data_IF_949458179248
#
_entry.id   IF_949458179248
#
_cell.length_a   1.000
_cell.length_b   1.000
_cell.length_c   1.000
_cell.angle_alpha   90.00
_cell.angle_beta   90.00
_cell.angle_gamma   90.00
#
_symmetry.space_group_name_H-M   'P 1'
#
loop_
_entity.id
_entity.type
_entity.pdbx_description
1 polymer ?
#
# COMPACT_ATOMS: atom_id res chain seq x y z
N UNK A 1 12.95 -8.33 -47.53
CA UNK A 1 12.86 -7.14 -45.78
C UNK A 1 12.06 -7.60 -45.00
N UNK A 2 12.62 -8.13 -44.39
CA UNK A 2 11.46 -8.68 -43.14
C UNK A 2 11.51 -7.89 -41.84
N UNK A 3 10.17 -6.59 -41.31
CA UNK A 3 10.24 -6.64 -40.66
C UNK A 3 9.88 -6.90 -39.46
N UNK A 4 10.62 -7.22 -38.28
CA UNK A 4 10.98 -7.75 -37.33
C UNK A 4 9.86 -7.16 -36.23
N UNK A 5 8.68 -7.77 -35.85
CA UNK A 5 8.08 -7.39 -34.82
C UNK A 5 8.40 -8.02 -33.30
N UNK A 6 9.52 -7.55 -32.88
CA UNK A 6 10.27 -8.07 -31.42
C UNK A 6 9.47 -6.85 -30.80
N UNK A 7 8.36 -7.08 -29.56
CA UNK A 7 8.11 -5.47 -28.88
C UNK A 7 6.96 -6.06 -28.08
N UNK A 8 6.57 -7.43 -27.79
CA UNK A 8 5.27 -8.13 -27.47
C UNK A 8 4.99 -8.96 -25.78
N UNK A 9 6.39 -9.31 -25.54
CA UNK A 9 6.76 -10.30 -24.72
C UNK A 9 6.75 -10.00 -23.06
N UNK A 10 6.71 -8.50 -22.59
CA UNK A 10 7.14 -7.89 -21.74
C UNK A 10 6.08 -7.79 -20.67
N UNK A 11 5.08 -7.57 -21.07
CA UNK A 11 3.85 -6.88 -20.05
C UNK A 11 3.01 -7.91 -19.30
N UNK A 12 2.71 -9.13 -20.02
CA UNK A 12 1.82 -9.71 -19.76
C UNK A 12 1.75 -10.47 -18.07
N UNK A 13 3.08 -10.45 -17.73
CA UNK A 13 3.49 -11.22 -16.66
C UNK A 13 3.20 -10.50 -15.16
N UNK A 14 2.19 -9.34 -15.01
CA UNK A 14 2.42 -9.06 -13.71
C UNK A 14 0.68 -8.76 -13.04
N UNK A 15 -0.22 -9.58 -14.21
CA UNK A 15 -1.74 -9.07 -13.98
C UNK A 15 -2.05 -10.22 -13.56
N UNK A 16 -2.72 -10.03 -12.31
CA UNK A 16 -3.71 -11.37 -11.79
C UNK A 16 -5.07 -11.10 -12.47
N UNK A 17 -5.71 -11.93 -12.50
CA UNK A 17 -7.12 -11.41 -12.77
C UNK A 17 -8.12 -10.87 -11.49
N UNK A 18 -9.12 -10.15 -12.58
CA UNK A 18 -9.76 -9.23 -11.42
C UNK A 18 -10.29 -9.57 -10.23
N UNK A 19 -10.95 -10.70 -10.79
CA UNK A 19 -11.76 -11.81 -10.05
C UNK A 19 -10.66 -11.99 -8.39
N UNK A 20 -9.47 -12.30 -8.82
CA UNK A 20 -8.75 -12.57 -7.78
C UNK A 20 -7.86 -11.33 -7.14
N UNK A 21 -7.97 -10.07 -7.59
CA UNK A 21 -7.91 -8.86 -7.26
C UNK A 21 -8.65 -8.75 -6.01
N UNK A 22 -9.84 -8.69 -6.47
CA UNK A 22 -10.95 -8.75 -5.62
C UNK A 22 -11.39 -9.03 -4.14
N UNK A 23 -10.92 -10.33 -4.84
CA UNK A 23 -11.19 -11.60 -3.46
C UNK A 23 -10.22 -11.30 -2.90
N UNK A 24 -9.35 -10.95 -2.83
CA UNK A 24 -7.85 -10.49 -2.21
C UNK A 24 -8.05 -9.39 -1.26
N UNK A 25 -8.67 -8.03 -2.03
CA UNK A 25 -8.95 -6.92 -0.92
C UNK A 25 -9.72 -7.19 -0.13
N UNK A 26 -11.09 -7.73 -0.14
CA UNK A 26 -12.15 -8.38 0.43
C UNK A 26 -11.45 -8.91 1.91
N UNK A 27 -10.11 -10.31 1.53
CA UNK A 27 -9.73 -11.07 2.46
C UNK A 27 -8.62 -9.96 3.41
N UNK A 28 -8.02 -8.90 2.79
CA UNK A 28 -7.45 -7.70 3.56
C UNK A 28 -8.43 -6.62 4.24
N UNK A 29 -9.35 -6.73 4.08
CA UNK A 29 -10.38 -5.37 4.61
C UNK A 29 -10.88 -6.63 5.50
N UNK A 30 -11.41 -7.87 5.46
CA UNK A 30 -11.81 -8.82 6.53
C UNK A 30 -10.62 -8.39 7.82
N UNK A 31 -9.49 -8.72 7.59
CA UNK A 31 -8.46 -9.19 8.25
C UNK A 31 -8.36 -7.75 9.21
N UNK A 32 -8.05 -6.59 8.15
CA UNK A 32 -8.06 -5.34 9.10
C UNK A 32 -9.19 -5.38 9.95
N UNK A 33 -10.66 -5.59 9.36
CA UNK A 33 -11.38 -5.10 10.56
C UNK A 33 -11.14 -6.37 11.78
N UNK A 34 -10.31 -7.26 11.72
CA UNK A 34 -10.39 -7.66 12.72
C UNK A 34 -9.45 -7.59 13.85
N UNK A 35 -8.04 -6.72 12.93
CA UNK A 35 -6.71 -5.87 14.15
C UNK A 35 -7.48 -5.20 14.75
N UNK A 36 -8.36 -4.30 13.57
CA UNK A 36 -9.30 -3.26 14.91
C UNK A 36 -10.17 -3.31 15.64
N UNK A 37 -10.44 -4.28 16.05
CA UNK A 37 -11.65 -4.64 16.90
C UNK A 37 -10.49 -5.27 17.90
N UNK A 38 -9.33 -6.25 17.66
CA UNK A 38 -8.04 -6.28 18.88
C UNK A 38 -7.82 -5.31 19.17
N UNK A 39 -7.03 -4.30 18.43
CA UNK A 39 -6.03 -3.03 19.44
C UNK A 39 -6.68 -2.41 20.09
N UNK A 40 -7.99 -2.18 20.28
CA UNK A 40 -8.24 -1.00 21.89
C UNK A 40 -7.87 -2.02 22.92
N UNK A 41 -8.91 -3.26 22.47
CA UNK A 41 -8.17 -4.47 24.13
C UNK A 41 -7.00 -4.67 24.32
N UNK A 42 -6.12 -4.33 23.20
CA UNK A 42 -4.64 -4.36 23.38
C UNK A 42 -3.90 -3.28 24.03
N UNK A 43 -4.25 -2.21 23.34
CA UNK A 43 -3.63 -0.73 23.87
C UNK A 43 -3.87 -1.03 25.71
N UNK A 44 -5.25 -0.67 25.39
CA UNK A 44 -6.07 -0.42 27.28
C UNK A 44 -4.79 -1.00 28.10
N UNK A 45 -4.83 -2.24 28.05
CA UNK A 45 -4.20 -3.24 28.85
C UNK A 45 -2.65 -3.13 29.07
N UNK A 46 -1.90 -2.80 27.66
CA UNK A 46 -0.97 -2.08 27.85
C UNK A 46 -0.78 -0.94 28.29
N UNK A 47 -1.47 -0.01 28.57
CA UNK A 47 -1.71 1.47 28.74
C UNK A 47 -1.66 1.16 30.58
N UNK A 48 -2.31 -0.32 31.34
CA UNK A 48 -2.14 -0.36 32.50
C UNK A 48 -1.23 -0.94 33.43
N UNK A 49 -0.36 -2.05 32.39
CA UNK A 49 1.05 -2.55 32.77
C UNK A 49 1.99 -2.14 32.58
N UNK A 50 2.07 -0.77 31.93
CA UNK A 50 3.05 0.09 31.32
C UNK A 50 4.06 0.97 32.47
N UNK A 51 5.37 0.78 32.61
CA UNK A 51 5.98 1.08 33.57
C UNK A 51 6.30 0.12 34.74
N UNK A 52 5.55 -0.98 34.47
CA UNK A 52 5.76 -1.93 36.11
C UNK A 52 7.05 -2.60 36.02
N UNK A 53 8.05 -2.82 34.85
CA UNK A 53 8.42 -3.85 34.62
C UNK A 53 8.10 -5.33 34.82
N UNK A 54 6.67 -5.62 34.90
CA UNK A 54 6.30 -6.82 34.73
C UNK A 54 6.91 -8.23 33.48
N UNK A 55 6.78 -9.25 33.72
CA UNK A 55 6.40 -9.91 32.65
C UNK A 55 5.41 -9.95 31.77
N UNK A 56 4.12 -9.54 32.42
CA UNK A 56 2.99 -8.98 31.43
C UNK A 56 3.39 -8.19 30.62
N UNK A 57 3.93 -7.15 30.99
CA UNK A 57 4.44 -5.86 30.63
C UNK A 57 4.92 -6.26 28.85
N UNK A 58 6.19 -6.99 28.91
CA UNK A 58 6.72 -7.49 27.91
C UNK A 58 6.28 -8.72 26.79
N UNK A 59 5.32 -9.12 27.38
CA UNK A 59 4.26 -9.88 26.13
C UNK A 59 3.17 -8.99 25.82
N UNK A 60 2.83 -8.05 26.15
CA UNK A 60 1.67 -7.42 25.87
C UNK A 60 2.36 -6.28 24.59
N UNK A 61 3.62 -5.72 25.23
CA UNK A 61 4.20 -5.42 23.67
C UNK A 61 5.13 -6.07 22.57
N UNK A 62 5.81 -6.86 23.32
CA UNK A 62 5.37 -7.69 21.79
C UNK A 62 4.33 -7.96 20.97
N UNK A 63 3.62 -8.13 21.74
CA UNK A 63 2.07 -8.72 20.85
C UNK A 63 1.15 -7.43 20.02
N UNK A 64 2.02 -6.03 20.81
CA UNK A 64 2.15 -4.56 20.27
C UNK A 64 2.54 -4.42 19.26
N UNK A 65 4.15 -4.57 18.99
CA UNK A 65 4.46 -4.73 18.09
C UNK A 65 4.18 -5.43 16.91
N UNK A 66 3.91 -6.93 17.03
CA UNK A 66 2.79 -7.65 16.24
C UNK A 66 2.19 -7.31 15.32
N UNK A 67 0.62 -6.70 16.13
CA UNK A 67 -0.39 -6.22 15.34
C UNK A 67 0.06 -5.16 14.58
N UNK A 68 1.02 -3.61 14.72
CA UNK A 68 1.35 -3.02 14.27
C UNK A 68 1.78 -3.43 13.25
N UNK A 69 3.03 -4.33 13.38
CA UNK A 69 3.73 -4.71 12.14
C UNK A 69 2.62 -5.44 10.94
N UNK A 70 1.97 -6.01 11.64
CA UNK A 70 0.30 -7.15 10.88
C UNK A 70 -0.11 -5.86 10.00
N UNK A 71 -0.22 -4.79 10.86
CA UNK A 71 -1.41 -3.39 10.00
C UNK A 71 -0.24 -3.16 9.14
N UNK A 72 0.72 -2.20 9.36
CA UNK A 72 1.61 -2.10 8.05
C UNK A 72 1.27 -2.72 6.74
N UNK A 73 1.52 -4.13 7.15
CA UNK A 73 1.49 -5.14 6.37
C UNK A 73 0.34 -5.21 5.40
N UNK A 74 -0.96 -5.18 5.53
CA UNK A 74 -2.00 -5.30 5.33
C UNK A 74 -2.63 -4.13 4.48
N UNK A 75 -1.91 -2.63 4.92
CA UNK A 75 -2.38 -1.29 4.47
C UNK A 75 -1.15 -1.18 3.23
N UNK A 76 -0.29 -1.59 3.02
CA UNK A 76 0.83 -2.22 1.64
C UNK A 76 -0.15 -2.72 1.21
N UNK A 77 -0.11 -3.86 1.59
CA UNK A 77 -0.95 -4.92 0.51
C UNK A 77 -2.40 -3.93 -0.01
N UNK A 78 -3.51 -3.59 0.38
CA UNK A 78 -4.19 -2.99 0.31
C UNK A 78 -3.83 -2.20 -0.73
N UNK A 79 -2.99 -1.28 -0.69
CA UNK A 79 -2.57 0.08 -1.83
C UNK A 79 -2.18 -0.84 -3.23
N UNK A 80 -1.37 -1.71 -2.75
CA UNK A 80 -1.04 -2.46 -4.11
C UNK A 80 -2.41 -3.08 -4.92
N UNK A 81 -3.49 -3.25 -4.32
CA UNK A 81 -4.40 -4.39 -4.57
C UNK A 81 -5.35 -2.88 -5.02
N UNK A 82 -5.36 -1.73 -4.55
CA UNK A 82 -5.94 -0.47 -5.36
C UNK A 82 -5.21 -0.22 -6.56
N UNK A 83 -3.91 -0.45 -6.69
CA UNK A 83 -3.12 0.12 -8.08
C UNK A 83 -3.70 -1.14 -8.65
N UNK A 84 -3.52 -2.82 -8.64
CA UNK A 84 -4.07 -3.28 -9.91
C UNK A 84 -5.44 -3.27 -10.48
N UNK A 85 -6.37 -2.35 -9.63
CA UNK A 85 -7.85 -2.63 -9.73
C UNK A 85 -7.42 -1.26 -10.55
N UNK A 86 -7.18 -0.37 -10.66
CA UNK A 86 -7.20 1.17 -11.31
C UNK A 86 -6.40 0.92 -12.13
N UNK A 87 -5.67 -0.08 -12.41
CA UNK A 87 -4.36 -0.38 -13.71
C UNK A 87 -5.79 -1.11 -14.53
N UNK A 88 -6.66 -2.24 -14.20
CA UNK A 88 -7.58 -3.09 -15.06
C UNK A 88 -8.37 -1.82 -15.88
N UNK A 89 -9.10 -0.69 -14.70
CA UNK A 89 -10.10 -0.27 -15.18
C UNK A 89 -9.59 0.22 -16.27
N UNK A 90 -7.92 1.16 -16.22
CA UNK A 90 -8.03 1.79 -17.25
C UNK A 90 -7.50 1.07 -18.39
N UNK A 91 -6.61 -0.23 -18.47
CA UNK A 91 -6.85 -1.28 -19.36
C UNK A 91 -8.27 -1.58 -20.18
N UNK A 92 -9.30 -1.57 -19.12
CA UNK A 92 -10.81 -1.85 -20.23
C UNK A 92 -11.15 -0.65 -20.87
N UNK A 93 -10.62 0.69 -20.00
CA UNK A 93 -11.21 2.09 -20.94
C UNK A 93 -10.43 2.41 -22.20
N UNK A 94 -9.39 2.05 -22.21
CA UNK A 94 -8.61 2.08 -23.20
C UNK A 94 -9.12 1.62 -24.59
N UNK A 95 -9.02 0.05 -23.63
CA UNK A 95 -9.36 -1.18 -25.14
C UNK A 95 -10.99 -0.67 -25.40
N UNK A 96 -11.87 -0.27 -25.12
CA UNK A 96 -13.16 0.47 -25.53
C UNK A 96 -13.02 1.63 -26.29
N UNK A 97 -12.10 2.62 -25.61
CA UNK A 97 -11.83 3.80 -26.57
C UNK A 97 -11.18 3.26 -27.70
N UNK A 98 -10.18 2.93 -27.96
CA UNK A 98 -9.37 1.74 -29.18
C UNK A 98 -10.20 1.38 -30.25
N UNK A 99 -11.29 0.10 -29.72
CA UNK A 99 -12.41 -0.38 -30.52
C UNK A 99 -13.50 0.96 -31.13
N UNK A 100 -13.86 1.65 -30.87
CA UNK A 100 -14.68 2.38 -30.78
C UNK A 100 -13.75 3.70 -31.84
N UNK A 101 -12.55 3.80 -31.98
CA UNK A 101 -11.96 5.08 -32.56
C UNK A 101 -11.59 4.01 -33.83
N UNK A 102 -11.17 2.55 -33.76
CA UNK A 102 -11.12 1.95 -35.03
C UNK A 102 -12.26 1.58 -35.84
N UNK A 103 -13.58 1.79 -35.27
CA UNK A 103 -14.09 1.78 -36.05
C UNK A 103 -15.25 2.95 -37.12
N UNK A 104 -14.32 3.65 -36.16
CA UNK A 104 -14.46 4.92 -36.60
C UNK A 104 -13.60 5.51 -37.89
N UNK A 105 -12.52 5.01 -37.64
CA UNK A 105 -10.94 5.23 -38.33
C UNK A 105 -11.06 4.33 -39.37
N UNK A 106 -11.47 2.70 -39.21
CA UNK A 106 -12.26 1.85 -40.74
C UNK A 106 -13.31 2.59 -41.64
N UNK A 107 -13.76 3.89 -41.33
CA UNK A 107 -14.81 4.16 -42.33
C UNK A 107 -13.94 5.03 -43.45
N UNK A 108 -13.68 5.15 -44.69
CA UNK A 108 -13.14 6.13 -45.51
C UNK A 108 -13.40 7.49 -45.35
N UNK A 109 -12.42 8.31 -45.35
CA UNK A 109 -12.76 9.85 -45.15
C UNK A 109 -13.80 10.50 -46.00
N UNK A 110 -14.22 9.99 -46.94
CA UNK A 110 -15.16 10.04 -48.28
C UNK A 110 -16.05 10.17 -47.75
N UNK A 111 -16.32 9.19 -47.04
CA UNK A 111 -17.86 8.97 -46.21
C UNK A 111 -18.06 9.14 -44.76
N UNK A 112 -17.18 9.66 -44.29
CA UNK A 112 -17.07 11.13 -42.80
C UNK A 112 -18.04 11.79 -42.83
N UNK A 113 -19.37 11.42 -41.69
CA UNK A 113 -20.37 12.78 -41.19
C UNK A 113 -19.11 13.64 -40.74
N UNK A 114 -20.05 14.74 -40.42
CA UNK A 114 -19.40 15.67 -39.22
C UNK A 114 -19.42 15.09 -38.23
N UNK A 115 -20.59 14.52 -37.49
CA UNK A 115 -20.45 13.42 -36.12
C UNK A 115 -19.42 12.60 -35.64
N UNK A 116 -19.52 12.09 -37.06
CA UNK A 116 -18.04 10.94 -37.02
C UNK A 116 -16.72 11.63 -36.29
N UNK A 117 -16.80 12.79 -37.27
CA UNK A 117 -15.01 13.73 -37.08
C UNK A 117 -15.15 14.25 -35.81
N UNK A 118 -16.30 14.82 -35.09
CA UNK A 118 -16.62 15.59 -33.59
C UNK A 118 -16.35 14.33 -33.14
N UNK A 119 -17.02 13.16 -33.07
CA UNK A 119 -16.97 12.00 -32.19
C UNK A 119 -15.34 11.57 -32.06
N UNK A 120 -14.79 10.96 -33.37
CA UNK A 120 -13.53 10.95 -32.86
C UNK A 120 -12.42 11.74 -32.45
N UNK A 121 -12.39 13.36 -32.52
CA UNK A 121 -11.97 14.20 -32.03
C UNK A 121 -12.01 14.35 -30.62
N UNK A 122 -13.43 14.20 -30.11
CA UNK A 122 -13.67 13.75 -28.75
C UNK A 122 -12.96 12.30 -28.17
N UNK A 123 -12.88 11.14 -28.84
CA UNK A 123 -12.25 10.02 -27.99
C UNK A 123 -10.54 10.14 -28.51
N UNK A 124 -9.76 10.73 -29.16
CA UNK A 124 -8.40 11.40 -28.94
C UNK A 124 -8.32 11.96 -27.80
N UNK A 125 -9.29 12.94 -27.35
CA UNK A 125 -9.02 13.90 -25.80
C UNK A 125 -9.77 12.95 -25.12
N UNK A 126 -10.76 11.91 -24.85
CA UNK A 126 -10.23 10.98 -23.96
C UNK A 126 -9.06 9.88 -23.58
N UNK A 127 -8.92 9.72 -25.09
CA UNK A 127 -7.14 8.22 -25.01
C UNK A 127 -6.34 9.56 -24.38
N UNK A 128 -6.27 11.25 -24.75
CA UNK A 128 -5.25 11.70 -23.35
C UNK A 128 -5.61 11.62 -22.28
N UNK A 129 -6.72 11.84 -21.91
CA UNK A 129 -6.91 12.17 -20.31
C UNK A 129 -6.99 10.40 -20.15
N UNK A 130 -6.88 9.37 -20.22
CA UNK A 130 -6.67 8.14 -19.94
C UNK A 130 -5.09 7.66 -19.49
N UNK A 131 -4.04 8.25 -20.58
CA UNK A 131 -2.65 7.85 -20.38
C UNK A 131 -2.12 9.29 -19.07
N UNK A 132 -3.16 10.60 -18.81
CA UNK A 132 -2.31 11.31 -17.94
C UNK A 132 -3.01 10.78 -16.30
N UNK A 133 -4.10 9.48 -16.53
CA UNK A 133 -4.60 9.11 -15.07
C UNK A 133 -3.50 8.03 -15.40
N UNK A 134 -3.05 7.29 -16.06
CA UNK A 134 -1.84 6.35 -16.16
C UNK A 134 -0.69 7.22 -15.43
N UNK A 135 -0.14 8.55 -15.97
CA UNK A 135 0.96 8.78 -15.22
C UNK A 135 0.69 9.56 -14.23
N UNK A 136 -0.74 10.07 -13.69
CA UNK A 136 -0.80 10.13 -12.39
C UNK A 136 -0.84 8.53 -11.31
N UNK A 137 -1.30 7.67 -11.84
CA UNK A 137 -0.70 6.19 -11.01
C UNK A 137 0.41 6.32 -10.85
N UNK A 138 1.69 6.48 -11.90
CA UNK A 138 3.12 6.10 -12.19
C UNK A 138 3.47 7.24 -10.44
N UNK A 139 3.37 8.42 -10.32
CA UNK A 139 3.59 9.02 -9.36
C UNK A 139 3.34 9.23 -8.25
N UNK A 140 2.07 8.44 -7.68
CA UNK A 140 1.69 7.68 -6.55
C UNK A 140 2.01 6.82 -6.18
N UNK A 141 2.61 5.88 -7.24
CA UNK A 141 3.28 4.65 -6.97
C UNK A 141 4.65 5.45 -6.74
N UNK A 142 5.63 5.97 -7.09
CA UNK A 142 6.89 6.32 -6.81
C UNK A 142 6.86 7.38 -5.30
N UNK A 143 5.76 8.29 -4.85
CA UNK A 143 5.43 8.69 -3.64
C UNK A 143 5.49 7.80 -2.61
N UNK A 144 4.62 6.91 -3.05
CA UNK A 144 4.20 5.21 -1.75
C UNK A 144 5.65 4.61 -1.81
N UNK A 145 6.52 4.27 -3.08
CA UNK A 145 7.47 3.29 -2.24
C UNK A 145 8.27 4.26 -1.90
N UNK A 146 8.56 5.50 -1.95
CA UNK A 146 9.42 6.13 -1.11
C UNK A 146 8.43 6.63 0.54
N UNK A 147 7.62 6.52 0.59
CA UNK A 147 7.02 6.62 1.66
C UNK A 147 7.14 4.78 2.84
N UNK A 148 6.98 4.16 1.81
CA UNK A 148 7.41 2.20 2.38
C UNK A 148 8.71 2.36 2.83
N UNK A 149 9.52 2.67 1.86
CA UNK A 149 10.78 3.12 2.10
C UNK A 149 11.78 3.36 3.35
N UNK A 150 10.82 5.16 3.77
CA UNK A 150 11.00 5.42 5.00
C UNK A 150 10.23 5.19 5.95
N UNK A 151 9.01 4.03 5.86
CA UNK A 151 8.55 3.45 6.78
C UNK A 151 9.15 1.83 7.38
N UNK A 152 9.93 1.59 6.66
CA UNK A 152 11.00 0.59 6.74
C UNK A 152 12.37 0.79 7.72
N UNK A 153 12.79 1.68 7.32
CA UNK A 153 13.58 2.84 7.70
C UNK A 153 13.56 2.97 9.13
N UNK A 154 12.46 3.80 9.33
CA UNK A 154 11.63 4.04 10.95
C UNK A 154 11.55 2.82 11.57
N UNK A 155 10.82 1.32 10.99
CA UNK A 155 10.61 0.27 12.14
C UNK A 155 12.24 -0.18 12.35
N UNK A 156 13.18 -0.44 11.06
CA UNK A 156 13.99 -0.98 11.81
C UNK A 156 15.23 -0.28 12.19
N UNK A 157 14.80 0.81 12.61
CA UNK A 157 15.53 1.74 13.84
C UNK A 157 14.50 1.75 15.11
N UNK A 158 13.06 1.30 15.32
CA UNK A 158 12.30 0.52 16.51
C UNK A 158 12.68 -0.40 16.95
N UNK A 159 12.37 -1.10 15.97
CA UNK A 159 12.86 -2.43 16.42
C UNK A 159 14.77 -3.00 16.93
N UNK A 160 15.33 -2.00 16.50
CA UNK A 160 16.72 -1.98 16.96
C UNK A 160 17.37 -1.55 18.29
N UNK A 161 16.00 -0.38 18.72
CA UNK A 161 15.96 0.30 19.95
C UNK A 161 15.65 -0.59 20.51
N UNK A 162 14.45 -1.32 20.57
CA UNK A 162 13.68 -2.37 21.46
C UNK A 162 14.69 -3.67 22.14
N UNK A 163 15.21 -4.29 20.86
CA UNK A 163 15.93 -5.43 21.47
C UNK A 163 17.35 -4.63 22.34
N UNK A 164 17.75 -4.03 21.80
CA UNK A 164 19.00 -3.18 22.31
C UNK A 164 18.56 -2.64 23.91
N UNK A 165 17.10 -2.44 24.27
CA UNK A 165 16.71 -2.27 25.40
C UNK A 165 16.32 -3.36 26.32
N UNK A 166 15.51 -4.55 25.63
CA UNK A 166 15.23 -6.32 26.14
C UNK A 166 16.87 -6.92 25.95
N UNK A 167 17.58 -6.32 25.39
CA UNK A 167 19.18 -7.19 26.11
C UNK A 167 19.96 -6.80 27.03
N UNK A 168 19.57 -5.16 27.70
CA UNK A 168 20.43 -4.69 28.62
C UNK A 168 19.43 -4.97 29.44
N UNK A 169 18.00 -5.24 29.63
CA UNK A 169 17.41 -5.32 31.27
C UNK A 169 17.36 -7.07 31.39
N UNK A 170 18.09 -7.94 30.66
CA UNK A 170 18.26 -9.69 30.22
C UNK A 170 20.16 -9.46 30.99
N UNK A 171 20.39 -8.74 30.89
CA UNK A 171 22.40 -8.95 31.26
C UNK A 171 22.69 -8.08 32.17
N UNK A 172 21.85 -7.45 33.11
CA UNK A 172 22.29 -6.07 33.66
C UNK A 172 21.88 -6.57 35.68
N UNK A 173 22.22 -7.63 36.23
CA UNK A 173 22.60 -7.99 38.00
C UNK A 173 24.16 -6.99 37.82
N UNK A 174 23.45 -5.65 38.11
CA UNK A 174 24.51 -4.47 38.55
C UNK A 174 24.17 -3.41 38.80
N UNK A 175 23.85 -2.18 40.06
CA UNK A 175 23.41 -0.96 40.24
C UNK A 175 24.12 -0.35 39.68
N UNK A 176 23.55 1.10 38.96
CA UNK A 176 23.93 2.25 38.69
C UNK A 176 23.03 2.98 37.87
N UNK A 177 23.06 4.11 38.54
CA UNK A 177 22.44 5.62 38.52
C UNK A 177 22.00 5.76 36.64
N UNK A 178 20.90 6.37 36.60
CA UNK A 178 21.34 7.69 35.56
C UNK A 178 21.45 7.75 33.92
N UNK A 179 20.32 7.42 33.13
CA UNK A 179 19.63 7.62 31.81
C UNK A 179 18.49 6.79 31.72
N UNK A 180 17.91 7.28 31.64
CA UNK A 180 16.54 6.62 31.47
C UNK A 180 15.68 6.97 30.41
N UNK A 181 16.34 6.77 29.03
CA UNK A 181 15.79 6.18 27.92
C UNK A 181 14.18 5.92 27.92
N UNK A 182 13.00 6.24 28.07
CA UNK A 182 12.21 5.52 28.93
C UNK A 182 11.18 4.95 27.79
N UNK A 183 11.31 3.20 27.64
CA UNK A 183 10.95 2.83 26.35
C UNK A 183 9.18 3.02 26.54
N UNK A 184 9.12 3.78 27.27
CA UNK A 184 7.47 4.44 27.02
C UNK A 184 7.40 5.57 26.14
N UNK A 185 8.58 6.24 26.03
CA UNK A 185 8.66 7.36 24.39
C UNK A 185 8.27 6.63 23.49
N UNK A 186 9.15 5.64 22.87
CA UNK A 186 9.34 4.76 21.80
C UNK A 186 7.80 4.53 21.53
N UNK A 187 7.20 3.75 22.48
CA UNK A 187 5.57 2.98 22.90
C UNK A 187 4.62 4.40 22.08
N UNK A 188 4.80 5.74 23.04
CA UNK A 188 3.99 6.52 22.74
C UNK A 188 4.03 7.00 21.42
N UNK A 189 5.28 7.17 21.13
CA UNK A 189 5.34 7.50 19.15
C UNK A 189 4.61 6.71 18.24
N UNK A 190 5.02 5.53 19.15
CA UNK A 190 4.29 4.03 17.99
C UNK A 190 2.49 4.11 18.02
N UNK A 191 2.36 4.77 19.06
CA UNK A 191 0.78 4.41 19.38
C UNK A 191 0.30 6.00 18.79
N UNK A 192 1.05 7.18 18.98
CA UNK A 192 0.46 8.16 17.82
C UNK A 192 0.51 7.94 16.28
N UNK A 193 1.31 7.43 15.90
CA UNK A 193 1.26 6.89 14.76
C UNK A 193 0.07 6.01 14.14
N UNK A 194 -0.46 5.19 15.09
CA UNK A 194 -1.60 4.29 14.87
C UNK A 194 -3.33 5.30 15.16
N UNK A 195 -2.70 6.43 16.08
CA UNK A 195 -3.63 7.27 15.95
C UNK A 195 -4.36 8.20 15.04
N UNK A 196 -3.69 8.28 13.72
CA UNK A 196 -4.33 9.35 12.59
C UNK A 196 -4.99 8.36 11.63
N UNK A 197 -6.07 8.16 12.36
CA UNK A 197 -7.34 8.80 11.14
C UNK A 197 -8.53 8.87 11.95
#
# INVERSE_FOLDING_TARGET
>A
MALQQDGGEGFEKFFLPIAAVTSEAAAVAAEQEALDREAPTLEHRLRATMGTGSPEEEVLMRRWFQLVSRRNALVHRAYQLSIMEKESDLERTTALLNAELNELMAKDDSQKTAEDRAREELLLREVVEVVNERNEIVQELDYQEQALVNEVELGLRTDAITQQSFRSISGGGGVGAGGGSSVGGVVSDATRACTIQ
#
